data_IF_185852941140
#
_entry.id   IF_185852941140
#
_cell.length_a   1.000
_cell.length_b   1.000
_cell.length_c   1.000
_cell.angle_alpha   90.00
_cell.angle_beta   90.00
_cell.angle_gamma   90.00
#
_symmetry.space_group_name_H-M   'P 1'
#
loop_
_entity.id
_entity.type
_entity.pdbx_description
1 polymer ?
#
# COMPACT_ATOMS: atom_id res chain seq x y z
N UNK A 1 -12.42 -2.87 7.81
CA UNK A 1 -12.24 -3.83 8.44
C UNK A 1 -12.61 -4.60 9.79
N UNK A 2 -12.34 -3.71 10.70
CA UNK A 2 -12.47 -4.20 12.68
C UNK A 2 -14.39 -3.47 12.12
N UNK A 3 -15.17 -2.45 12.22
CA UNK A 3 -16.00 -2.20 12.03
C UNK A 3 -17.29 -2.80 10.99
N UNK A 4 -16.45 -4.43 10.19
CA UNK A 4 -17.82 -5.21 9.61
C UNK A 4 -17.54 -6.15 10.54
N UNK A 5 -17.01 -6.42 11.65
CA UNK A 5 -18.00 -7.53 13.08
C UNK A 5 -18.33 -6.27 14.57
N UNK A 6 -18.51 -4.98 14.18
CA UNK A 6 -18.74 -4.37 15.33
C UNK A 6 -17.72 -4.27 16.00
N UNK A 7 -16.16 -4.39 15.71
CA UNK A 7 -15.25 -4.38 16.43
C UNK A 7 -14.57 -2.97 16.58
N UNK A 8 -14.59 -2.20 17.47
CA UNK A 8 -13.04 -1.10 17.75
C UNK A 8 -12.39 -1.43 17.85
N UNK A 9 -10.98 -0.35 17.55
CA UNK A 9 -9.67 -0.30 18.41
C UNK A 9 -9.11 -0.47 19.28
N UNK A 10 -10.23 0.03 20.32
CA UNK A 10 -10.01 0.34 22.02
C UNK A 10 -10.56 -1.31 22.40
N UNK A 11 -10.85 -2.50 21.58
CA UNK A 11 -11.64 -3.52 22.48
C UNK A 11 -10.33 -4.67 21.71
N UNK A 12 -8.87 -4.26 21.31
CA UNK A 12 -8.00 -4.66 21.39
C UNK A 12 -7.55 -6.00 22.54
N UNK A 13 -7.58 -7.00 22.23
CA UNK A 13 -7.27 -8.31 23.78
C UNK A 13 -5.69 -8.11 24.20
N UNK A 14 -4.96 -7.73 23.31
CA UNK A 14 -3.56 -7.36 23.76
C UNK A 14 -3.07 -5.53 23.23
N UNK A 15 -2.69 -5.33 23.90
CA UNK A 15 -2.62 -3.60 23.85
C UNK A 15 -0.75 -3.67 23.34
N UNK A 16 0.21 -4.81 23.90
CA UNK A 16 1.69 -4.39 23.75
C UNK A 16 2.17 -5.29 22.28
N UNK A 17 1.00 -5.93 21.43
CA UNK A 17 1.46 -5.91 20.37
C UNK A 17 1.17 -5.25 19.43
N UNK A 18 1.38 -5.07 18.14
CA UNK A 18 1.36 -4.10 17.13
C UNK A 18 0.71 -4.87 15.92
N UNK A 19 -0.10 -4.25 15.63
CA UNK A 19 -0.79 -4.42 13.73
C UNK A 19 0.07 -3.28 12.67
N UNK A 20 1.33 -4.44 12.42
CA UNK A 20 2.51 -4.12 11.47
C UNK A 20 1.24 -3.65 9.78
N UNK A 21 0.90 -2.96 9.21
CA UNK A 21 0.25 -3.12 8.24
C UNK A 21 0.32 -2.53 6.78
N UNK A 22 0.23 -1.06 6.66
CA UNK A 22 0.13 -0.48 5.34
C UNK A 22 1.99 0.61 5.64
N UNK A 23 2.32 0.53 4.26
CA UNK A 23 3.37 1.50 4.10
C UNK A 23 4.98 0.25 4.09
N UNK A 24 5.92 1.19 4.42
CA UNK A 24 7.46 0.24 4.20
C UNK A 24 7.83 0.32 5.90
N UNK A 25 7.31 0.04 6.99
CA UNK A 25 6.88 -0.02 8.32
C UNK A 25 7.85 -1.27 9.42
N UNK A 26 8.01 -2.27 8.33
CA UNK A 26 7.57 -3.52 9.38
C UNK A 26 9.18 -3.76 10.17
N UNK A 27 10.32 -3.13 9.59
CA UNK A 27 11.38 -2.27 10.74
C UNK A 27 11.26 -1.81 11.73
N UNK A 28 9.93 -1.21 12.57
CA UNK A 28 9.42 -0.67 13.61
C UNK A 28 9.17 -1.89 14.48
N UNK A 29 8.85 -3.23 14.12
CA UNK A 29 8.24 -4.01 14.82
C UNK A 29 8.84 -4.57 16.01
N UNK A 30 8.39 -5.37 17.05
CA UNK A 30 9.06 -5.68 18.19
C UNK A 30 8.30 -7.47 18.09
N UNK A 31 9.26 -7.74 19.08
CA UNK A 31 8.89 -9.11 19.13
C UNK A 31 7.18 -9.23 19.43
N UNK A 32 6.58 -10.65 18.63
CA UNK A 32 5.76 -11.46 18.66
C UNK A 32 4.32 -9.77 18.09
N UNK A 33 5.13 -9.08 17.30
CA UNK A 33 3.69 -8.53 16.67
C UNK A 33 3.63 -9.14 15.53
N UNK A 34 2.46 -8.66 15.40
CA UNK A 34 1.61 -8.63 13.97
C UNK A 34 1.31 -8.18 12.61
N UNK A 35 2.14 -9.07 11.36
CA UNK A 35 2.22 -7.93 10.54
C UNK A 35 1.26 -8.56 9.03
N UNK A 36 0.81 -7.50 8.59
CA UNK A 36 -0.53 -7.57 7.53
C UNK A 36 -0.32 -6.89 6.34
N UNK A 37 0.37 -7.44 5.44
CA UNK A 37 0.63 -6.58 4.15
C UNK A 37 1.57 -5.13 3.92
N UNK A 38 2.31 -5.30 5.11
CA UNK A 38 3.31 -4.26 5.14
C UNK A 38 4.97 -4.67 4.63
N UNK A 39 5.55 -4.03 4.05
CA UNK A 39 6.94 -4.64 3.52
C UNK A 39 8.26 -3.83 4.49
N UNK A 40 8.98 -4.55 4.07
CA UNK A 40 10.58 -3.86 4.52
C UNK A 40 10.96 -2.24 3.74
N UNK A 41 11.46 -1.49 4.13
CA UNK A 41 12.82 -0.37 3.63
C UNK A 41 13.32 -0.90 3.78
N UNK A 42 14.35 -1.14 2.44
CA UNK A 42 15.44 -1.65 1.49
C UNK A 42 16.49 -1.14 2.28
N UNK A 43 16.95 0.02 2.54
CA UNK A 43 17.70 0.57 3.50
C UNK A 43 17.69 0.26 4.75
N UNK A 44 17.35 -0.34 4.96
CA UNK A 44 17.25 -0.95 7.05
C UNK A 44 18.30 -2.40 6.93
N UNK A 45 19.44 -2.68 7.59
CA UNK A 45 20.00 -3.10 8.11
C UNK A 45 19.25 -4.54 9.03
N UNK A 46 19.37 -5.46 8.70
CA UNK A 46 18.79 -7.10 8.78
C UNK A 46 19.70 -6.46 10.69
N UNK A 47 20.66 -6.26 11.32
CA UNK A 47 21.25 -6.06 12.70
C UNK A 47 19.96 -4.75 13.47
N UNK A 48 19.19 -3.95 12.40
CA UNK A 48 18.76 -2.83 12.98
C UNK A 48 17.47 -3.20 13.65
N UNK A 49 16.74 -4.95 13.14
CA UNK A 49 15.61 -5.30 13.53
C UNK A 49 15.53 -5.86 15.01
N UNK A 50 14.19 -5.04 15.35
CA UNK A 50 14.26 -5.44 17.13
C UNK A 50 13.40 -6.81 17.66
N UNK A 51 13.43 -7.74 16.38
CA UNK A 51 12.30 -9.57 16.32
C UNK A 51 13.24 -10.23 15.98
N UNK A 52 12.78 -11.49 16.96
CA UNK A 52 13.33 -12.82 16.42
C UNK A 52 12.15 -13.49 15.80
N UNK A 53 10.97 -13.52 16.07
CA UNK A 53 9.20 -13.73 16.37
C UNK A 53 8.47 -12.70 15.75
N UNK A 54 7.97 -12.88 14.64
CA UNK A 54 6.49 -12.31 14.16
C UNK A 54 5.71 -12.94 13.73
N UNK A 55 4.22 -12.63 13.93
CA UNK A 55 3.11 -13.51 13.93
C UNK A 55 2.75 -12.59 12.01
N UNK A 56 3.18 -13.54 11.64
CA UNK A 56 2.92 -12.98 9.65
C UNK A 56 1.52 -13.17 9.42
N UNK A 57 0.73 -12.32 9.00
CA UNK A 57 -0.47 -13.08 8.39
C UNK A 57 -0.35 -12.49 6.41
N UNK A 58 0.32 -12.00 6.62
CA UNK A 58 0.21 -11.51 4.86
C UNK A 58 1.99 -10.19 5.03
N UNK A 59 2.04 -10.24 3.48
CA UNK A 59 3.39 -9.21 3.48
C UNK A 59 2.88 -8.12 1.95
N UNK A 60 3.32 -7.30 1.97
CA UNK A 60 3.19 -6.55 0.73
C UNK A 60 4.07 -7.73 -0.67
N UNK A 61 4.95 -8.30 -0.63
CA UNK A 61 4.79 -9.29 -1.85
C UNK A 61 6.42 -10.25 -1.87
N UNK A 62 6.54 -11.08 -2.39
CA UNK A 62 7.79 -11.43 -2.61
C UNK A 62 8.92 -11.68 -1.95
N UNK A 63 9.64 -10.28 -1.84
CA UNK A 63 10.82 -9.77 -1.53
C UNK A 63 11.38 -9.32 -0.07
N UNK A 64 9.76 -9.04 0.32
CA UNK A 64 9.17 -9.03 1.75
C UNK A 64 9.34 -10.65 3.00
N UNK A 65 8.85 -11.14 2.04
CA UNK A 65 8.55 -12.67 2.23
C UNK A 65 9.64 -13.70 2.14
N UNK A 66 10.68 -13.46 0.92
CA UNK A 66 11.74 -14.46 1.28
C UNK A 66 12.76 -13.59 2.01
N UNK A 67 12.91 -12.13 2.19
CA UNK A 67 13.57 -12.00 3.81
C UNK A 67 13.35 -12.71 4.89
N UNK A 68 12.27 -12.05 5.34
CA UNK A 68 11.60 -13.25 6.70
C UNK A 68 11.79 -14.67 6.74
N UNK A 69 11.48 -15.47 5.28
CA UNK A 69 12.21 -16.51 5.19
C UNK A 69 13.23 -17.31 5.63
N UNK A 70 14.21 -16.11 5.23
CA UNK A 70 15.52 -16.47 5.55
C UNK A 70 15.88 -15.91 6.87
N UNK A 71 14.80 -15.57 7.56
CA UNK A 71 15.33 -15.26 9.01
C UNK A 71 14.76 -16.36 9.78
N UNK A 72 14.06 -17.70 9.59
CA UNK A 72 13.74 -18.13 9.99
C UNK A 72 12.06 -18.10 10.31
N UNK A 73 12.08 -17.20 9.50
CA UNK A 73 10.02 -16.95 10.47
C UNK A 73 9.35 -17.65 8.99
N UNK A 74 8.14 -17.81 10.11
CA UNK A 74 6.67 -18.47 9.28
C UNK A 74 6.16 -17.23 8.44
N UNK A 75 6.04 -17.71 6.68
CA UNK A 75 5.54 -16.76 6.51
C UNK A 75 4.35 -17.25 4.90
N UNK A 76 2.91 -16.98 4.96
CA UNK A 76 2.28 -17.21 4.16
C UNK A 76 2.65 -16.62 2.91
N UNK A 77 2.28 -17.43 1.78
CA UNK A 77 2.17 -16.76 0.31
C UNK A 77 0.92 -16.29 0.11
N UNK A 78 0.66 -14.96 0.99
CA UNK A 78 -0.37 -13.77 0.77
C UNK A 78 0.26 -12.71 0.95
N UNK A 79 0.01 -11.82 -0.52
CA UNK A 79 0.32 -10.71 -0.74
C UNK A 79 -0.19 -9.64 -1.03
N UNK A 80 -0.10 -8.36 -0.96
CA UNK A 80 -0.66 -7.11 -1.10
C UNK A 80 -0.13 -5.85 -0.18
N UNK A 81 -0.81 -5.18 -0.29
CA UNK A 81 -0.45 -3.71 0.18
C UNK A 81 -1.94 -3.43 0.68
N UNK A 82 -2.92 -3.40 1.85
CA UNK A 82 -3.85 -3.09 2.13
C UNK A 82 -4.66 -1.80 1.66
N UNK A 83 -3.54 -0.89 1.14
CA UNK A 83 -4.64 0.21 0.23
C UNK A 83 -4.98 -0.46 -1.36
N UNK A 84 -4.93 -1.79 -1.82
CA UNK A 84 -5.77 -2.51 -2.39
C UNK A 84 -7.18 -2.67 -1.85
N UNK A 85 -7.52 -2.72 -0.71
CA UNK A 85 -8.71 -3.10 -0.17
C UNK A 85 -9.51 -1.76 -0.42
N UNK A 86 -9.24 -0.50 -0.24
CA UNK A 86 -10.23 0.60 -0.83
C UNK A 86 -10.97 0.60 -1.31
N UNK A 87 -11.23 0.28 -2.13
CA UNK A 87 -12.14 0.02 -3.16
C UNK A 87 -13.61 -1.22 -2.90
N UNK A 88 -13.16 -1.68 -1.46
CA UNK A 88 -14.10 -2.93 -0.72
C UNK A 88 -14.78 -2.12 0.14
N UNK A 89 -14.59 -0.61 0.71
CA UNK A 89 -14.73 0.12 1.58
C UNK A 89 -15.11 1.55 0.87
N UNK A 90 -14.62 1.78 0.17
CA UNK A 90 -15.14 3.07 -0.82
C UNK A 90 -15.38 3.16 -1.79
N UNK A 91 -16.84 3.50 -2.34
CA UNK A 91 -17.20 2.81 -3.94
C UNK A 91 -16.50 4.60 -4.17
N UNK A 92 -16.34 4.42 -5.65
CA UNK A 92 -16.18 5.64 -6.42
C UNK A 92 -17.47 6.99 -6.28
N UNK A 93 -18.74 6.46 -6.15
CA UNK A 93 -19.89 7.01 -6.13
C UNK A 93 -19.49 7.84 -4.59
N UNK A 94 -19.55 7.31 -3.47
CA UNK A 94 -18.87 7.62 -1.84
C UNK A 94 -18.51 8.56 -1.84
N UNK A 95 -16.97 8.24 -2.70
CA UNK A 95 -16.19 9.23 -2.89
C UNK A 95 -16.00 10.30 -3.67
N UNK A 96 -17.03 10.59 -4.66
CA UNK A 96 -17.32 11.70 -5.14
C UNK A 96 -18.53 11.99 -5.20
N UNK A 97 -19.15 12.62 -4.21
CA UNK A 97 -20.53 12.87 -3.91
C UNK A 97 -20.77 14.49 -4.07
N UNK A 98 -19.20 15.53 -4.20
CA UNK A 98 -18.90 16.73 -4.46
C UNK A 98 -19.24 17.32 -5.79
N UNK A 99 -19.12 16.45 -6.98
CA UNK A 99 -19.54 16.70 -8.45
C UNK A 99 -18.43 18.16 -8.79
N UNK A 100 -17.00 17.25 -7.98
CA UNK A 100 -15.67 18.17 -8.37
C UNK A 100 -15.24 18.06 -9.84
N UNK A 101 -14.95 18.65 -10.02
CA UNK A 101 -14.57 18.75 -11.88
C UNK A 101 -12.94 17.35 -11.92
N UNK A 102 -13.43 16.94 -12.49
CA UNK A 102 -12.79 15.61 -13.04
C UNK A 102 -11.17 16.05 -13.72
N UNK A 103 -10.23 15.07 -13.25
CA UNK A 103 -9.09 15.82 -13.34
C UNK A 103 -8.38 14.89 -14.43
N UNK A 104 -7.85 15.27 -15.99
CA UNK A 104 -7.15 14.35 -16.84
C UNK A 104 -5.89 13.71 -16.52
N UNK A 105 -5.13 14.17 -15.39
CA UNK A 105 -3.87 13.65 -14.76
C UNK A 105 -3.84 14.74 -13.40
N UNK A 106 -3.29 14.07 -12.38
CA UNK A 106 -2.71 14.15 -11.29
C UNK A 106 -0.76 13.78 -11.36
N UNK A 107 -0.26 14.56 -10.13
CA UNK A 107 0.86 14.01 -10.04
C UNK A 107 1.52 13.87 -8.39
N UNK A 108 1.34 12.96 -8.23
CA UNK A 108 1.91 12.74 -6.49
C UNK A 108 3.37 12.82 -6.51
N UNK A 109 4.32 13.60 -6.04
CA UNK A 109 5.63 13.70 -5.26
C UNK A 109 5.48 12.47 -4.29
N UNK A 110 6.61 11.85 -3.91
CA UNK A 110 6.89 11.55 -2.71
C UNK A 110 7.18 12.47 -1.67
N UNK A 111 6.68 12.09 -0.15
CA UNK A 111 6.39 12.67 0.89
C UNK A 111 7.71 13.57 1.18
N UNK A 112 8.53 13.01 0.92
CA UNK A 112 9.93 13.66 1.47
C UNK A 112 11.16 14.41 0.09
N UNK A 113 10.02 14.68 -1.22
CA UNK A 113 10.62 15.44 -2.25
C UNK A 113 10.43 17.03 -2.02
N UNK A 114 11.13 17.78 -2.46
CA UNK A 114 10.68 19.03 -2.86
C UNK A 114 9.49 19.25 -4.12
N UNK A 115 8.74 19.56 -3.15
CA UNK A 115 7.14 19.73 -4.38
C UNK A 115 7.20 21.46 -5.10
N UNK A 116 8.67 22.20 -5.24
CA UNK A 116 8.89 23.41 -5.49
C UNK A 116 9.07 22.77 -6.95
N UNK A 117 9.89 21.56 -7.16
CA UNK A 117 10.15 20.91 -8.67
C UNK A 117 9.08 20.78 -9.36
N UNK A 118 8.05 20.72 -8.91
CA UNK A 118 6.37 20.69 -9.27
C UNK A 118 5.74 21.82 -9.85
N UNK A 119 6.49 22.66 -10.08
CA UNK A 119 5.55 24.34 -9.76
C UNK A 119 4.99 24.27 -11.24
N UNK A 120 5.64 24.16 -12.72
CA UNK A 120 5.09 23.80 -13.69
C UNK A 120 3.07 22.95 -13.75
N UNK A 121 3.35 22.18 -12.92
CA UNK A 121 2.54 21.46 -12.77
C UNK A 121 1.26 21.49 -11.17
N UNK A 122 1.41 22.66 -10.81
CA UNK A 122 0.61 22.98 -9.06
C UNK A 122 -0.84 22.80 -9.06
N UNK A 123 -1.45 23.21 -9.85
CA UNK A 123 -3.17 22.72 -10.05
C UNK A 123 -3.19 21.25 -10.40
N UNK A 124 -2.05 20.16 -10.59
CA UNK A 124 -2.33 18.66 -10.73
C UNK A 124 -1.93 18.15 -9.40
N UNK A 125 -1.24 18.98 -8.37
CA UNK A 125 -0.44 18.23 -7.55
C UNK A 125 -1.44 17.57 -6.73
N UNK A 126 -1.52 16.47 -6.10
CA UNK A 126 -1.94 15.57 -4.95
C UNK A 126 -0.89 15.54 -4.29
N UNK A 127 -0.79 15.74 -2.86
CA UNK A 127 -0.24 16.07 -1.49
C UNK A 127 0.15 14.04 -1.22
N UNK A 128 0.54 13.44 -1.02
CA UNK A 128 0.55 12.15 0.06
C UNK A 128 0.26 12.65 1.09
N UNK A 129 0.52 13.97 1.53
CA UNK A 129 0.25 14.39 2.66
C UNK A 129 -1.01 14.66 3.73
N UNK A 130 -1.41 14.87 2.73
CA UNK A 130 -3.19 15.36 3.25
C UNK A 130 -3.97 13.82 3.85
N UNK A 131 -4.83 14.23 4.32
CA UNK A 131 -5.94 12.69 5.10
C UNK A 131 -6.24 11.64 4.16
N UNK A 132 -6.36 10.60 4.28
CA UNK A 132 -6.43 9.26 3.28
C UNK A 132 -7.43 9.54 2.62
N UNK A 133 -8.61 9.83 3.25
CA UNK A 133 -9.89 9.78 2.11
C UNK A 133 -9.66 10.87 1.09
N UNK A 134 -9.03 12.26 1.50
CA UNK A 134 -9.16 13.20 0.55
C UNK A 134 -8.05 12.59 -0.73
N UNK A 135 -6.97 11.95 0.06
CA UNK A 135 -5.80 11.49 -1.13
C UNK A 135 -6.46 10.73 -2.10
N UNK A 136 -7.37 9.81 -1.93
CA UNK A 136 -7.86 8.77 -2.42
C UNK A 136 -8.77 9.19 -3.36
N UNK A 137 -9.75 10.18 -2.87
CA UNK A 137 -10.72 10.82 -3.79
C UNK A 137 -10.36 11.70 -4.94
N UNK A 138 -8.89 12.40 -4.34
CA UNK A 138 -8.19 13.11 -5.58
C UNK A 138 -7.51 11.71 -6.88
N UNK A 139 -7.21 11.02 -6.72
CA UNK A 139 -7.22 9.72 -7.01
C UNK A 139 -7.94 9.44 -7.80
N UNK A 140 -9.13 8.68 -7.49
CA UNK A 140 -10.18 8.55 -8.00
C UNK A 140 -10.94 9.59 -9.02
N UNK A 141 -10.61 10.77 -8.71
CA UNK A 141 -11.27 12.26 -9.51
C UNK A 141 -10.26 12.06 -10.67
N UNK A 142 -9.28 11.59 -10.91
CA UNK A 142 -8.40 11.27 -11.93
C UNK A 142 -8.62 10.89 -13.39
N UNK A 143 -8.00 10.96 -14.33
CA UNK A 143 -8.34 10.11 -15.85
C UNK A 143 -7.00 9.12 -15.42
N UNK A 144 -5.79 10.02 -15.04
CA UNK A 144 -4.50 9.34 -15.07
C UNK A 144 -3.37 9.49 -13.58
N UNK A 145 -2.80 8.86 -13.13
CA UNK A 145 -1.74 8.73 -11.93
C UNK A 145 -0.24 8.88 -12.42
N UNK A 146 0.24 10.18 -12.02
CA UNK A 146 1.97 9.96 -12.51
C UNK A 146 2.05 10.04 -10.60
N UNK A 147 3.15 8.92 -10.30
CA UNK A 147 3.26 9.33 -8.98
C UNK A 147 4.31 8.55 -8.52
N UNK A 148 5.36 9.60 -8.14
CA UNK A 148 6.52 9.21 -7.32
C UNK A 148 6.19 8.24 -5.63
N UNK A 149 5.28 8.42 -4.80
CA UNK A 149 4.72 7.77 -3.98
C UNK A 149 4.30 6.43 -4.50
N UNK A 150 4.60 5.33 -3.71
CA UNK A 150 4.28 3.94 -4.10
C UNK A 150 2.37 3.86 -3.37
N UNK A 151 2.04 4.43 -2.15
CA UNK A 151 0.63 4.75 -2.55
C UNK A 151 -0.36 5.02 -3.33
N UNK A 152 0.70 6.04 -4.08
CA UNK A 152 0.17 6.66 -5.15
C UNK A 152 -0.09 5.96 -6.64
N UNK A 153 0.75 5.05 -6.58
CA UNK A 153 0.36 3.42 -7.60
C UNK A 153 -0.35 2.93 -7.05
N UNK A 154 -0.35 2.32 -5.74
CA UNK A 154 -1.37 1.25 -5.20
C UNK A 154 -3.05 1.81 -5.42
N UNK A 155 -2.58 2.69 -4.88
CA UNK A 155 -4.74 3.31 -4.91
C UNK A 155 -5.40 3.60 -6.26
N UNK A 156 -4.28 4.13 -7.14
CA UNK A 156 -4.96 4.50 -8.54
C UNK A 156 -5.22 2.71 -9.04
N UNK A 157 -3.69 1.33 -9.16
CA UNK A 157 -4.34 0.75 -9.63
C UNK A 157 -5.43 -0.36 -9.17
N UNK A 158 -5.74 -0.44 -7.63
CA UNK A 158 -6.84 -0.90 -6.67
C UNK A 158 -8.03 -0.28 -7.36
N UNK A 159 -8.40 0.92 -8.04
CA UNK A 159 -9.31 1.61 -8.61
C UNK A 159 -9.30 1.34 -10.02
N UNK A 160 -8.41 0.76 -10.48
CA UNK A 160 -8.15 0.81 -11.87
C UNK A 160 -7.78 1.83 -12.63
N UNK A 161 -7.15 2.65 -12.28
CA UNK A 161 -7.19 4.14 -12.87
C UNK A 161 -5.54 4.04 -13.62
N UNK A 162 -5.13 4.16 -15.07
CA UNK A 162 -3.71 4.06 -15.35
C UNK A 162 -3.21 5.14 -14.24
N UNK A 163 -1.62 4.29 -14.09
CA UNK A 163 -0.47 4.73 -13.16
C UNK A 163 1.12 4.58 -14.18
N UNK A 164 2.01 5.63 -13.93
CA UNK A 164 3.04 5.39 -14.54
C UNK A 164 4.15 5.71 -12.89
N UNK A 165 4.84 5.02 -12.59
CA UNK A 165 6.51 5.28 -11.77
C UNK A 165 6.76 6.32 -12.35
N UNK A 166 6.84 7.65 -11.46
CA UNK A 166 7.95 8.43 -11.51
C UNK A 166 9.07 8.21 -10.37
N UNK A 167 10.14 8.27 -11.43
CA UNK A 167 11.67 8.13 -10.44
C UNK A 167 11.60 9.11 -9.46
N UNK A 168 11.68 8.90 -8.19
CA UNK A 168 12.06 9.97 -7.65
C UNK A 168 13.62 10.40 -7.09
N UNK A 169 13.73 11.84 -6.92
CA UNK A 169 14.75 12.33 -6.13
C UNK A 169 14.73 12.20 -4.75
N UNK A 170 14.42 11.49 -4.09
CA UNK A 170 14.89 11.24 -2.30
C UNK A 170 15.61 9.91 -2.19
N UNK A 171 16.08 9.60 -3.20
CA UNK A 171 16.69 8.11 -3.14
C UNK A 171 16.01 6.93 -2.27
N UNK A 172 14.82 6.80 -2.62
CA UNK A 172 14.11 5.98 -2.18
C UNK A 172 14.42 4.25 -2.91
N UNK A 173 14.58 3.25 -1.83
CA UNK A 173 14.87 2.15 -2.15
C UNK A 173 13.75 1.46 -3.08
N UNK A 174 14.50 1.31 -4.45
CA UNK A 174 13.50 0.47 -5.72
C UNK A 174 13.05 -0.90 -5.27
N UNK A 175 13.51 -1.28 -4.41
CA UNK A 175 13.05 -2.71 -3.36
C UNK A 175 10.92 -2.37 -2.90
N UNK A 176 10.47 -1.07 -2.29
CA UNK A 176 9.39 -1.19 -2.14
C UNK A 176 8.59 -1.48 -3.44
N UNK A 177 8.89 -0.42 -4.33
CA UNK A 177 8.27 -0.87 -5.94
C UNK A 177 8.23 -2.41 -6.50
N UNK A 178 9.46 -2.71 -6.65
CA UNK A 178 9.86 -4.10 -6.78
C UNK A 178 8.64 -4.93 -6.22
N UNK A 179 8.93 -5.16 -4.54
CA UNK A 179 8.18 -6.40 -4.12
C UNK A 179 6.47 -5.99 -4.37
N UNK A 180 6.07 -4.58 -4.10
CA UNK A 180 4.51 -4.54 -4.78
C UNK A 180 4.26 -4.86 -5.87
N UNK A 181 5.22 -4.61 -7.12
CA UNK A 181 4.53 -5.11 -8.59
C UNK A 181 5.05 -6.78 -8.57
N UNK A 182 5.68 -7.67 -8.05
CA UNK A 182 6.31 -9.14 -7.89
C UNK A 182 4.64 -9.68 -7.27
N UNK A 183 4.85 -8.96 -5.88
CA UNK A 183 3.23 -9.45 -5.40
C UNK A 183 2.20 -9.46 -5.75
N UNK A 184 1.83 -8.32 -6.65
CA UNK A 184 0.58 -8.66 -7.77
C UNK A 184 1.03 -9.33 -9.43
N UNK A 185 1.83 -9.99 -9.15
CA UNK A 185 2.28 -10.93 -10.42
C UNK A 185 3.17 -10.09 -11.86
N UNK A 186 3.71 -9.24 -11.51
CA UNK A 186 4.05 -8.62 -12.04
C UNK A 186 5.48 -8.40 -12.32
N UNK A 187 6.56 -8.63 -13.27
CA UNK A 187 7.85 -8.92 -12.89
C UNK A 187 8.47 -7.78 -13.98
N UNK A 188 7.33 -6.48 -14.47
CA UNK A 188 7.99 -5.31 -15.18
C UNK A 188 6.71 -4.15 -14.47
N UNK A 189 7.78 -3.06 -14.66
CA UNK A 189 6.66 -1.65 -14.71
C UNK A 189 7.28 -1.01 -15.08
N UNK A 190 6.90 0.33 -15.92
CA UNK A 190 7.29 1.41 -16.55
C UNK A 190 7.55 2.36 -15.60
N UNK A 191 8.55 3.45 -15.84
CA UNK A 191 9.27 3.92 -14.79
C UNK A 191 10.04 5.03 -15.72
N UNK A 192 9.43 6.47 -15.33
CA UNK A 192 9.93 7.76 -16.74
C UNK A 192 10.87 8.29 -15.30
N UNK A 193 11.05 9.31 -16.20
CA UNK A 193 12.51 10.54 -14.99
C UNK A 193 11.98 11.77 -15.62
N UNK A 194 10.55 11.94 -16.11
CA UNK A 194 9.59 13.30 -16.27
C UNK A 194 8.68 13.42 -16.53
N UNK A 195 7.60 14.31 -15.91
CA UNK A 195 6.26 14.68 -16.14
C UNK A 195 5.70 14.35 -17.56
N UNK A 196 6.44 14.65 -18.51
CA UNK A 196 6.81 14.90 -20.22
C UNK A 196 6.51 13.31 -20.69
N UNK A 197 7.75 12.41 -19.82
CA UNK A 197 7.58 11.27 -20.79
C UNK A 197 6.86 10.78 -19.91
N UNK A 198 5.73 11.04 -19.23
CA UNK A 198 4.96 9.75 -18.98
C UNK A 198 3.45 9.55 -19.73
N UNK A 199 3.36 10.76 -20.90
CA UNK A 199 2.30 10.19 -21.56
C UNK A 199 2.63 10.19 -22.85
N UNK A 200 4.29 9.24 -22.90
CA UNK A 200 4.75 8.73 -24.04
C UNK A 200 4.83 7.39 -23.92
N UNK A 201 4.67 6.81 -22.74
CA UNK A 201 5.09 5.05 -22.20
C UNK A 201 3.35 4.39 -21.72
N UNK A 202 2.85 3.61 -21.98
CA UNK A 202 2.18 2.87 -21.51
C UNK A 202 2.22 2.18 -20.37
N UNK A 203 1.34 2.42 -19.73
CA UNK A 203 0.85 2.19 -18.09
C UNK A 203 1.19 0.99 -18.08
N UNK A 204 1.68 0.43 -16.57
CA UNK A 204 1.60 -0.46 -16.28
C UNK A 204 0.38 -1.76 -16.65
N UNK A 205 0.15 -2.95 -16.43
CA UNK A 205 -0.98 -4.04 -16.95
C UNK A 205 -1.52 -3.84 -15.94
N UNK A 206 -3.16 -3.78 -15.92
CA UNK A 206 -4.02 -3.82 -14.74
C UNK A 206 -4.47 -5.41 -14.36
N UNK A 207 -4.33 -4.60 -12.60
CA UNK A 207 -3.73 -6.09 -12.20
C UNK A 207 -5.49 -6.68 -11.54
N UNK A 208 -5.86 -7.40 -11.80
CA UNK A 208 -7.04 -8.70 -11.49
C UNK A 208 -7.46 -8.10 -9.90
N UNK A 209 -7.55 -6.98 -9.13
CA UNK A 209 -7.51 -6.41 -7.75
C UNK A 209 -7.96 -7.66 -6.56
N UNK A 210 -9.52 -8.44 -7.40
CA UNK A 210 -10.19 -9.10 -6.99
C UNK A 210 -9.46 -10.19 -6.51
N UNK A 211 -8.61 -10.98 -7.17
CA UNK A 211 -7.58 -12.03 -7.35
C UNK A 211 -6.87 -11.86 -6.02
N UNK A 212 -5.84 -10.37 -5.65
CA UNK A 212 -5.02 -10.29 -4.96
C UNK A 212 -5.67 -9.63 -3.42
N UNK A 213 -6.84 -8.57 -3.74
CA UNK A 213 -7.41 -8.41 -2.62
C UNK A 213 -8.02 -9.44 -1.48
N UNK A 214 -8.65 -10.85 -2.02
CA UNK A 214 -9.49 -11.44 -0.93
C UNK A 214 -8.59 -12.02 -0.17
N UNK A 215 -7.79 -12.83 -0.43
CA UNK A 215 -6.52 -13.33 0.16
C UNK A 215 -5.87 -12.62 1.56
N UNK A 216 -5.54 -11.50 0.91
CA UNK A 216 -5.53 -10.34 1.60
C UNK A 216 -6.46 -9.59 3.11
N UNK A 217 -7.73 -9.43 2.70
CA UNK A 217 -8.56 -9.58 2.98
C UNK A 217 -9.19 -10.36 3.87
N UNK A 218 -9.12 -11.39 3.59
CA UNK A 218 -9.33 -13.09 4.48
C UNK A 218 -8.39 -13.13 5.61
N UNK A 219 -6.71 -12.75 5.03
CA UNK A 219 -5.61 -12.63 6.37
C UNK A 219 -5.94 -11.57 7.49
N UNK A 220 -6.71 -10.58 7.43
CA UNK A 220 -6.86 -9.95 8.11
C UNK A 220 -6.76 -10.59 9.92
N UNK A 221 -6.18 -9.63 10.82
CA UNK A 221 -5.90 -10.97 12.00
C UNK A 221 -6.96 -10.64 13.16
N UNK A 222 -8.45 -10.65 12.83
CA UNK A 222 -9.70 -10.13 13.75
C UNK A 222 -9.46 -11.31 15.25
N UNK A 223 -8.44 -12.13 15.21
CA UNK A 223 -8.15 -12.85 16.78
C UNK A 223 -7.23 -11.96 17.48
N UNK A 224 -6.88 -10.71 17.17
CA UNK A 224 -6.50 -9.72 18.01
C UNK A 224 -7.24 -9.25 18.78
N UNK A 225 -8.38 -9.02 18.63
CA UNK A 225 -9.68 -8.46 18.81
C UNK A 225 -10.73 -9.32 19.46
N UNK A 226 -10.64 -10.69 18.61
CA UNK A 226 -11.85 -11.96 19.41
C UNK A 226 -11.10 -12.93 19.52
N UNK A 227 -11.26 -13.39 20.71
CA UNK A 227 -10.72 -14.94 20.94
C UNK A 227 -11.39 -15.62 19.98
N UNK A 228 -11.08 -16.87 19.47
CA UNK A 228 -11.65 -18.08 19.12
C UNK A 228 -12.81 -18.52 19.13
N UNK A 229 -13.71 -17.91 19.64
CA UNK A 229 -14.73 -18.50 19.95
C UNK A 229 -15.39 -20.14 19.30
N UNK A 230 -15.07 -20.92 19.60
CA UNK A 230 -15.94 -22.47 19.32
C UNK A 230 -16.41 -22.11 18.31
N UNK A 231 -16.12 -22.51 16.87
CA UNK A 231 -16.79 -22.81 15.88
C UNK A 231 -17.39 -24.40 15.50
N UNK A 232 -16.58 -24.93 16.40
CA UNK A 232 -17.12 -26.37 17.08
C UNK A 232 -18.22 -26.35 18.04
N UNK A 233 -19.63 -25.93 17.39
CA UNK A 233 -21.10 -26.79 17.78
C UNK A 233 -21.91 -27.15 16.82
#
# INVERSE_FOLDING_TARGET
>A
MLALKDLELTQKINVKNKLMAIGSVMHFANENDCVWGTGINGKISLDALKFKNLDVRAVRGPKTRKLLLDMGLKVPEIYGDPGLLLPFFFSRDTLLINNEQKKDFIVIPHMNEDFSLYKKYNNNICSPKQGAISFTRQIVNSEFVISSSLHGVIIAEAYGIPAVLLENSSGESSFKYDDYYLGTGRDTYPIVHSIEDAFKVKPACSINVHHIALPLFNAFPYDLWENKKNSDI
#
